data_IF_168122874956
#
_entry.id   IF_168122874956
#
_cell.length_a   1.000
_cell.length_b   1.000
_cell.length_c   1.000
_cell.angle_alpha   90.00
_cell.angle_beta   90.00
_cell.angle_gamma   90.00
#
_symmetry.space_group_name_H-M   'P 1'
#
loop_
_entity.id
_entity.type
_entity.pdbx_description
1 polymer ?
#
# COMPACT_ATOMS: atom_id res chain seq x y z
N UNK A 1 -52.13 -17.25 -59.02
CA UNK A 1 -52.13 -16.14 -60.42
C UNK A 1 -51.96 -14.68 -59.23
N UNK A 2 -50.99 -14.11 -59.00
CA UNK A 2 -50.30 -12.72 -58.52
C UNK A 2 -50.46 -12.55 -57.06
N UNK A 3 -49.12 -12.33 -56.72
CA UNK A 3 -48.43 -11.39 -56.85
C UNK A 3 -48.47 -10.35 -56.66
N UNK A 4 -47.99 -9.52 -55.20
CA UNK A 4 -47.40 -8.55 -54.95
C UNK A 4 -46.96 -8.20 -53.18
N UNK A 5 -45.86 -8.23 -52.88
CA UNK A 5 -45.06 -7.21 -52.87
C UNK A 5 -45.31 -6.14 -51.75
N UNK A 6 -44.15 -6.49 -50.64
CA UNK A 6 -44.22 -5.59 -49.61
C UNK A 6 -42.92 -5.43 -48.45
N UNK A 7 -41.86 -5.07 -49.07
CA UNK A 7 -40.74 -4.74 -48.83
C UNK A 7 -40.74 -3.72 -47.46
N UNK A 8 -40.15 -4.29 -46.46
CA UNK A 8 -39.33 -3.80 -45.53
C UNK A 8 -38.26 -4.20 -44.99
N UNK A 9 -37.33 -3.74 -44.99
CA UNK A 9 -35.54 -4.08 -45.09
C UNK A 9 -35.06 -4.10 -43.16
N UNK A 10 -33.81 -5.02 -43.14
CA UNK A 10 -32.96 -4.56 -42.09
C UNK A 10 -33.45 -4.69 -40.95
N UNK A 11 -32.92 -5.73 -39.59
CA UNK A 11 -31.63 -5.68 -39.20
C UNK A 11 -31.13 -7.05 -38.69
N UNK A 12 -30.01 -7.48 -38.89
CA UNK A 12 -29.49 -8.70 -37.99
C UNK A 12 -28.80 -8.04 -36.71
N UNK A 13 -29.97 -9.38 -35.64
CA UNK A 13 -28.82 -9.35 -34.29
C UNK A 13 -28.09 -10.72 -34.80
N UNK A 14 -26.85 -9.98 -34.84
CA UNK A 14 -25.29 -10.84 -34.71
C UNK A 14 -25.71 -11.65 -33.27
N UNK A 15 -24.75 -13.01 -32.80
CA UNK A 15 -24.45 -13.16 -31.58
C UNK A 15 -23.43 -12.57 -30.72
N UNK A 16 -24.41 -11.89 -29.47
CA UNK A 16 -23.27 -10.98 -28.50
C UNK A 16 -23.49 -12.63 -27.74
N UNK A 17 -21.94 -12.94 -27.56
CA UNK A 17 -21.18 -12.47 -26.56
C UNK A 17 -21.39 -13.16 -25.16
N UNK A 18 -20.36 -14.35 -25.07
CA UNK A 18 -19.77 -14.95 -24.03
C UNK A 18 -19.52 -14.03 -23.10
N UNK A 19 -20.40 -13.61 -22.24
CA UNK A 19 -19.87 -12.82 -20.90
C UNK A 19 -19.11 -13.69 -20.07
N UNK A 20 -17.75 -13.33 -20.54
CA UNK A 20 -16.68 -14.23 -19.62
C UNK A 20 -17.05 -13.47 -18.37
N UNK A 21 -16.51 -14.56 -17.38
CA UNK A 21 -15.97 -14.18 -16.36
C UNK A 21 -15.19 -13.44 -16.21
N UNK A 22 -15.50 -12.07 -16.38
CA UNK A 22 -14.45 -10.86 -15.59
C UNK A 22 -13.86 -11.45 -14.57
N UNK A 23 -12.50 -12.23 -13.88
CA UNK A 23 -12.15 -12.61 -12.69
C UNK A 23 -11.76 -11.40 -12.49
N UNK A 24 -13.34 -10.02 -11.84
CA UNK A 24 -12.32 -9.29 -11.16
C UNK A 24 -11.10 -9.63 -10.19
N UNK A 25 -9.88 -8.76 -10.51
CA UNK A 25 -8.70 -9.23 -9.97
C UNK A 25 -9.38 -8.28 -8.50
N UNK A 26 -8.51 -9.94 -7.56
CA UNK A 26 -8.76 -9.43 -6.43
C UNK A 26 -8.29 -8.36 -5.54
N UNK A 27 -9.17 -7.31 -4.59
CA UNK A 27 -8.84 -6.12 -4.52
C UNK A 27 -7.32 -6.06 -3.53
N UNK A 28 -6.36 -5.46 -4.36
CA UNK A 28 -5.03 -5.45 -3.74
C UNK A 28 -5.27 -4.49 -1.82
N UNK A 29 -4.40 -4.95 -0.89
CA UNK A 29 -4.94 -4.04 0.66
C UNK A 29 -3.75 -3.64 0.78
N UNK A 30 -3.40 -2.42 0.97
CA UNK A 30 -2.18 -2.05 1.51
C UNK A 30 -2.45 -2.00 2.81
N UNK A 31 -1.13 -2.37 3.40
CA UNK A 31 -1.07 -2.24 4.88
C UNK A 31 0.37 -1.38 5.25
N UNK A 32 -0.12 -0.28 6.18
CA UNK A 32 0.83 0.60 6.11
C UNK A 32 1.38 0.56 7.73
N UNK A 33 2.88 0.02 7.89
CA UNK A 33 3.38 -0.02 8.74
C UNK A 33 4.05 0.94 9.36
N UNK A 34 3.54 1.14 10.57
CA UNK A 34 3.78 3.05 11.00
C UNK A 34 4.44 3.14 12.28
N UNK A 35 6.20 3.08 12.58
CA UNK A 35 6.99 3.24 13.57
C UNK A 35 8.56 3.70 13.33
N UNK A 36 8.80 3.87 14.32
CA UNK A 36 10.87 4.18 14.48
C UNK A 36 11.40 3.04 13.38
N UNK A 37 12.55 3.08 12.97
CA UNK A 37 13.62 2.23 13.11
C UNK A 37 13.77 1.25 14.26
N UNK A 38 13.93 0.02 13.71
CA UNK A 38 13.89 -1.07 14.83
C UNK A 38 12.95 -1.42 15.44
N UNK A 39 11.83 -0.60 15.39
CA UNK A 39 10.70 -1.04 16.16
C UNK A 39 9.73 -2.45 15.78
N UNK A 40 10.54 -3.21 14.84
CA UNK A 40 9.89 -4.57 14.49
C UNK A 40 9.53 -4.53 12.97
N UNK A 41 8.86 -3.40 12.12
CA UNK A 41 8.75 -3.17 10.94
C UNK A 41 8.04 -4.31 9.89
N UNK A 42 9.93 -4.39 9.52
CA UNK A 42 10.33 -5.67 8.50
C UNK A 42 10.22 -6.75 9.17
N UNK A 43 10.68 -6.96 10.41
CA UNK A 43 10.50 -8.31 10.62
C UNK A 43 8.76 -9.03 10.88
N UNK A 44 8.27 -7.65 11.41
CA UNK A 44 6.89 -8.74 11.17
C UNK A 44 5.93 -8.67 9.59
N UNK A 45 6.69 -7.87 9.22
CA UNK A 45 5.99 -7.83 7.60
C UNK A 45 6.22 -9.24 7.08
N UNK A 46 7.78 -9.38 7.16
CA UNK A 46 8.32 -10.64 6.68
C UNK A 46 7.34 -12.46 7.82
N UNK A 47 7.45 -11.87 8.59
CA UNK A 47 6.50 -12.96 9.46
C UNK A 47 5.23 -13.12 9.22
N UNK A 48 4.29 -12.27 9.26
CA UNK A 48 3.29 -12.10 8.01
C UNK A 48 3.10 -12.91 7.10
N UNK A 49 4.19 -12.43 6.10
CA UNK A 49 3.74 -12.68 4.70
C UNK A 49 3.87 -14.50 4.97
N UNK A 50 4.92 -14.62 5.66
CA UNK A 50 5.53 -16.15 5.53
C UNK A 50 4.45 -17.02 6.58
N UNK A 51 3.61 -16.60 7.34
CA UNK A 51 2.51 -16.92 7.85
C UNK A 51 1.07 -17.64 7.06
N UNK A 52 1.12 -16.72 5.99
CA UNK A 52 0.37 -16.70 4.65
C UNK A 52 0.80 -17.09 3.35
N UNK A 53 1.10 -18.36 3.34
CA UNK A 53 1.90 -18.44 1.96
C UNK A 53 0.85 -18.86 0.58
N UNK A 54 -0.55 -18.87 0.73
CA UNK A 54 -1.57 -18.70 -0.17
C UNK A 54 -1.47 -17.34 -0.26
N UNK A 55 -1.51 -16.50 0.06
CA UNK A 55 -1.51 -14.78 -0.09
C UNK A 55 -0.26 -14.44 -0.56
N UNK A 56 -0.52 -13.45 -2.05
CA UNK A 56 0.75 -13.04 -2.92
C UNK A 56 1.37 -12.03 -2.20
N UNK A 57 1.84 -11.42 -1.22
CA UNK A 57 2.19 -10.42 -1.16
C UNK A 57 4.08 -9.69 -1.11
N UNK A 58 3.72 -8.32 -1.13
CA UNK A 58 5.31 -7.81 -1.37
C UNK A 58 5.29 -6.83 -0.47
N UNK A 59 6.43 -6.56 0.26
CA UNK A 59 6.74 -6.00 1.04
C UNK A 59 7.80 -4.21 0.63
N UNK A 60 6.91 -3.40 0.70
CA UNK A 60 7.76 -2.06 0.22
C UNK A 60 8.32 -1.19 1.11
N UNK A 61 9.69 -1.57 0.87
CA UNK A 61 10.44 -1.10 1.75
C UNK A 61 11.35 0.66 1.76
N UNK A 62 11.84 1.40 2.04
CA UNK A 62 12.29 2.31 1.66
C UNK A 62 11.95 3.87 2.61
N UNK A 63 11.87 5.23 2.16
CA UNK A 63 12.24 6.68 2.34
C UNK A 63 12.81 6.95 3.38
N UNK A 64 14.02 6.53 3.30
CA UNK A 64 15.45 6.89 3.58
C UNK A 64 15.74 8.10 3.70
N UNK A 65 16.55 8.97 4.27
CA UNK A 65 16.76 10.51 4.13
C UNK A 65 17.44 10.49 2.95
N UNK A 66 17.09 11.48 2.19
CA UNK A 66 17.64 11.24 0.90
C UNK A 66 17.32 10.34 -0.52
N UNK A 67 16.47 9.60 -0.01
CA UNK A 67 15.37 9.10 -1.41
C UNK A 67 14.66 9.58 -1.99
N UNK A 68 14.22 9.52 -3.22
CA UNK A 68 13.60 10.21 -3.93
C UNK A 68 12.33 9.95 -4.14
N UNK A 69 10.90 10.61 -4.49
CA UNK A 69 9.89 10.15 -3.98
C UNK A 69 8.98 8.85 -5.42
N UNK A 70 9.94 9.25 -6.39
CA UNK A 70 9.58 8.31 -7.66
C UNK A 70 10.16 7.04 -7.35
N UNK A 71 11.12 6.78 -6.46
CA UNK A 71 11.54 5.36 -6.46
C UNK A 71 10.28 4.37 -5.86
N UNK A 72 9.81 5.05 -4.77
CA UNK A 72 9.00 4.07 -3.78
C UNK A 72 7.86 3.94 -4.50
N UNK A 73 7.29 4.95 -5.94
CA UNK A 73 6.02 4.90 -6.45
C UNK A 73 6.56 3.62 -7.49
N UNK A 74 7.45 3.40 -7.96
CA UNK A 74 7.62 2.79 -8.84
C UNK A 74 7.69 1.23 -8.08
N UNK A 75 8.22 1.32 -7.38
CA UNK A 75 8.02 -0.03 -6.20
C UNK A 75 6.53 -0.69 -5.97
N UNK A 76 5.94 0.16 -5.77
CA UNK A 76 4.60 0.23 -5.42
C UNK A 76 4.31 -0.36 -7.08
N UNK A 77 3.87 0.28 -8.52
CA UNK A 77 3.61 0.25 -9.13
C UNK A 77 3.99 -1.70 -9.81
N UNK A 78 5.49 -1.45 -9.57
CA UNK A 78 5.85 -2.65 -9.78
C UNK A 78 5.21 -4.28 -9.07
N UNK A 79 4.70 -3.58 -7.91
CA UNK A 79 3.80 -4.84 -6.82
C UNK A 79 2.69 -4.74 -6.92
N UNK A 80 2.15 -3.85 -7.59
CA UNK A 80 0.85 -3.87 -7.80
C UNK A 80 0.15 -5.20 -8.92
N UNK A 81 0.95 -5.44 -10.15
CA UNK A 81 0.69 -5.96 -10.90
C UNK A 81 0.39 -7.53 -10.34
N UNK A 82 0.52 -8.09 -9.09
CA UNK A 82 1.01 -9.21 -8.92
C UNK A 82 0.76 -9.46 -7.37
N UNK A 83 0.07 -8.83 -6.81
CA UNK A 83 0.23 -8.60 -4.91
C UNK A 83 -1.42 -9.18 -4.83
N UNK A 84 -1.81 -9.71 -3.58
CA UNK A 84 -3.02 -9.28 -2.75
C UNK A 84 -2.71 -8.45 -2.16
N UNK A 85 -1.38 -8.43 -1.50
CA UNK A 85 -1.09 -7.96 -0.32
C UNK A 85 0.23 -6.70 -0.12
N UNK A 86 0.02 -5.97 0.00
CA UNK A 86 0.87 -4.32 -0.21
C UNK A 86 1.39 -4.27 1.30
N UNK A 87 2.81 -4.66 1.97
CA UNK A 87 3.06 -4.36 3.35
C UNK A 87 3.65 -2.94 2.89
N UNK A 88 3.73 -1.97 3.58
CA UNK A 88 4.06 -0.50 3.48
C UNK A 88 5.34 -0.26 5.02
N UNK A 89 6.60 -0.39 4.35
CA UNK A 89 7.46 -0.21 6.31
C UNK A 89 8.30 0.73 5.66
N UNK A 90 7.87 1.88 5.16
CA UNK A 90 8.89 3.20 4.83
C UNK A 90 8.95 4.31 6.20
N UNK A 91 9.93 4.75 6.04
CA UNK A 91 10.09 5.42 7.62
C UNK A 91 9.32 6.21 7.70
N UNK A 92 9.65 7.04 6.27
CA UNK A 92 8.42 8.87 5.44
C UNK A 92 7.33 8.44 6.24
N UNK A 93 6.44 7.35 6.20
CA UNK A 93 5.36 7.26 6.90
C UNK A 93 5.03 7.96 8.37
N UNK A 94 6.17 7.95 9.23
CA UNK A 94 5.71 8.80 10.42
C UNK A 94 5.30 9.99 10.58
N UNK A 95 5.52 10.45 9.09
CA UNK A 95 4.67 12.27 8.79
C UNK A 95 4.02 11.27 8.31
N UNK A 96 2.58 12.34 9.01
CA UNK A 96 1.06 11.96 8.27
C UNK A 96 0.99 13.01 7.04
N UNK A 97 1.66 13.54 6.51
CA UNK A 97 1.64 14.22 5.54
C UNK A 97 2.05 13.45 4.39
N UNK A 98 3.17 12.60 4.60
CA UNK A 98 3.89 11.73 3.69
C UNK A 98 2.99 10.54 3.74
N UNK A 99 1.99 10.07 4.63
CA UNK A 99 1.21 8.71 4.73
C UNK A 99 -0.07 9.61 4.06
N UNK A 100 -0.49 10.16 4.03
CA UNK A 100 -1.66 10.79 3.35
C UNK A 100 -0.82 10.51 1.74
N UNK A 101 -0.07 11.55 1.16
CA UNK A 101 0.61 11.48 0.15
C UNK A 101 1.04 9.59 -0.60
N UNK A 102 1.32 9.27 0.38
CA UNK A 102 0.96 7.79 -0.11
C UNK A 102 -0.52 6.76 -0.38
N UNK A 103 -1.06 7.67 0.75
CA UNK A 103 -2.45 6.90 0.78
C UNK A 103 -3.16 7.15 -0.84
N UNK A 104 -3.00 8.64 -1.04
CA UNK A 104 -3.80 9.34 -1.81
C UNK A 104 -3.05 8.76 -3.31
N UNK A 105 -1.66 7.86 -3.55
CA UNK A 105 -0.92 7.71 -4.58
C UNK A 105 -1.80 6.17 -4.98
N UNK A 106 -2.05 5.30 -3.51
CA UNK A 106 -2.76 3.87 -3.59
C UNK A 106 -3.85 3.64 -4.32
N UNK A 107 -4.52 5.09 -3.69
CA UNK A 107 -5.73 5.12 -4.16
C UNK A 107 -6.22 5.52 -5.74
N UNK A 108 -5.45 6.42 -5.97
CA UNK A 108 -4.98 6.32 -7.21
C UNK A 108 -5.00 5.37 -8.46
N UNK A 109 -4.35 4.35 -7.73
CA UNK A 109 -4.11 3.02 -8.23
C UNK A 109 -4.75 2.10 -8.02
N UNK A 110 -6.22 1.75 -7.47
CA UNK A 110 -7.12 1.32 -7.64
C UNK A 110 -7.16 0.83 -5.89
N UNK A 111 -6.17 0.84 -4.99
CA UNK A 111 -5.82 0.57 -3.78
C UNK A 111 -6.85 1.07 -2.91
N UNK A 112 -8.09 0.76 -2.93
CA UNK A 112 -9.17 1.42 -1.47
C UNK A 112 -9.15 0.76 -0.16
N UNK A 113 -8.61 -0.29 -0.11
CA UNK A 113 -8.62 -0.79 1.24
C UNK A 113 -7.26 -0.69 1.74
N UNK A 114 -6.89 0.18 2.66
CA UNK A 114 -5.74 0.36 3.45
C UNK A 114 -6.09 0.60 4.85
N UNK A 115 -5.25 -0.40 5.59
CA UNK A 115 -5.20 -0.89 6.93
C UNK A 115 -3.64 -0.06 7.40
N UNK A 116 -3.69 -0.03 9.17
CA UNK A 116 -2.40 0.23 9.41
C UNK A 116 -2.45 -0.55 10.64
N UNK A 117 -0.78 -0.74 10.40
CA UNK A 117 0.08 -1.57 11.58
C UNK A 117 0.98 -0.65 12.36
N UNK A 118 0.48 -0.17 13.61
CA UNK A 118 0.53 1.29 14.49
C UNK A 118 2.09 -0.05 15.53
N UNK A 119 2.92 0.66 15.22
CA UNK A 119 4.45 0.08 16.20
C UNK A 119 4.52 0.87 17.55
N UNK A 120 4.23 0.56 19.15
CA UNK A 120 4.34 1.89 19.83
C UNK A 120 6.07 2.28 19.99
N UNK A 121 5.97 3.50 20.58
CA UNK A 121 7.49 3.89 20.71
C UNK A 121 8.08 2.98 21.41
N UNK A 122 9.49 2.92 20.90
CA UNK A 122 10.83 2.19 21.42
C UNK A 122 10.98 3.29 23.03
N UNK A 123 11.82 2.43 23.87
CA UNK A 123 12.64 3.77 24.94
C UNK A 123 14.11 4.06 23.76
N UNK A 124 14.32 5.35 23.69
CA UNK A 124 15.29 5.22 23.08
C UNK A 124 16.89 4.73 23.10
N UNK A 125 17.36 4.62 24.45
CA UNK A 125 18.18 3.67 24.82
C UNK A 125 18.53 2.05 24.23
N UNK A 126 17.07 1.32 24.30
CA UNK A 126 16.71 0.27 23.30
C UNK A 126 17.12 0.26 21.92
N UNK A 127 16.23 1.44 21.38
CA UNK A 127 16.29 1.72 19.81
C UNK A 127 18.21 2.10 19.71
N UNK A 128 18.98 3.01 21.11
CA UNK A 128 20.22 2.52 20.67
C UNK A 128 21.10 1.76 20.81
N UNK A 129 20.75 0.90 21.59
CA UNK A 129 21.10 -0.62 21.71
C UNK A 129 21.05 -1.56 20.47
N UNK A 130 20.00 -1.71 19.35
CA UNK A 130 19.58 -2.11 18.36
C UNK A 130 20.53 -1.30 17.00
N UNK A 131 20.00 0.14 17.14
CA UNK A 131 21.15 0.42 16.01
C UNK A 131 22.67 -0.03 16.25
N UNK A 132 23.27 -0.08 17.58
CA UNK A 132 24.49 -0.35 17.41
C UNK A 132 25.09 -1.78 17.05
N UNK A 133 23.80 -2.69 17.42
CA UNK A 133 24.14 -4.08 16.46
C UNK A 133 24.53 -4.30 15.02
N UNK A 134 23.86 -3.05 14.51
CA UNK A 134 23.23 -3.71 12.98
C UNK A 134 24.41 -2.41 12.06
N UNK A 135 25.18 -3.48 10.55
CA UNK A 135 25.35 -2.18 10.08
C UNK A 135 25.48 -1.42 9.31
N UNK A 136 24.23 -1.09 9.17
CA UNK A 136 23.34 0.19 8.70
C UNK A 136 22.38 0.97 9.52
N UNK A 137 23.67 1.64 10.61
CA UNK A 137 23.08 2.28 11.63
C UNK A 137 22.42 3.54 11.14
N UNK A 138 21.40 4.07 11.56
CA UNK A 138 20.52 5.45 11.52
C UNK A 138 21.18 6.13 12.16
N UNK A 139 22.32 5.85 13.25
CA UNK A 139 21.99 6.87 14.49
C UNK A 139 21.31 7.63 15.09
N UNK A 140 21.97 8.33 16.60
CA UNK A 140 21.49 8.51 17.71
C UNK A 140 20.60 10.01 16.92
N UNK A 141 20.87 10.89 15.91
CA UNK A 141 20.11 11.91 16.04
C UNK A 141 18.76 11.81 15.11
N UNK A 142 18.99 10.60 14.28
CA UNK A 142 17.71 9.99 13.40
C UNK A 142 16.83 9.33 13.80
N UNK A 143 17.40 8.72 15.26
CA UNK A 143 16.32 8.03 16.13
C UNK A 143 15.58 9.12 16.73
N UNK A 144 16.39 10.53 17.69
CA UNK A 144 15.61 10.94 18.07
C UNK A 144 14.76 12.04 17.00
N UNK A 145 14.99 12.02 15.95
CA UNK A 145 14.03 12.65 14.90
C UNK A 145 12.70 11.75 14.83
N UNK A 146 12.78 10.61 14.55
CA UNK A 146 11.78 10.07 14.33
C UNK A 146 10.63 9.68 15.81
N UNK A 147 11.72 9.23 17.04
CA UNK A 147 10.58 9.33 17.90
C UNK A 147 9.81 11.39 18.14
N UNK A 148 10.66 11.85 18.34
CA UNK A 148 9.98 13.18 18.28
C UNK A 148 8.75 13.32 17.19
N UNK A 149 9.23 12.76 15.75
CA UNK A 149 7.92 12.95 15.24
C UNK A 149 6.73 11.72 14.78
N UNK A 150 6.49 11.18 15.94
CA UNK A 150 5.43 9.54 15.57
C UNK A 150 4.63 10.30 16.81
N UNK A 151 3.36 10.32 16.27
CA UNK A 151 2.15 10.58 16.92
C UNK A 151 0.87 9.54 17.12
N UNK A 152 0.24 9.76 18.01
CA UNK A 152 -0.70 8.73 18.15
C UNK A 152 -1.24 8.35 17.69
N UNK A 153 -1.41 6.98 17.03
CA UNK A 153 -2.30 5.87 16.38
C UNK A 153 -3.53 6.54 15.90
N UNK A 154 -4.52 7.16 16.66
CA UNK A 154 -5.16 7.77 15.79
C UNK A 154 -5.47 8.98 14.52
N UNK A 155 -4.01 9.64 15.06
CA UNK A 155 -3.68 10.19 13.91
C UNK A 155 -3.61 10.11 12.68
N UNK A 156 -2.77 8.75 12.93
CA UNK A 156 -2.72 7.99 11.48
C UNK A 156 -4.20 7.57 10.99
N UNK A 157 -4.67 7.07 11.26
CA UNK A 157 -6.17 6.89 11.55
C UNK A 157 -7.01 7.95 10.11
N UNK A 158 -6.83 9.54 11.15
CA UNK A 158 -7.25 10.38 10.72
C UNK A 158 -6.78 10.69 9.19
N UNK A 159 -5.57 10.71 9.06
CA UNK A 159 -5.03 10.85 7.77
C UNK A 159 -5.49 9.75 6.47
N UNK A 160 -5.71 8.28 6.55
CA UNK A 160 -6.03 7.45 5.79
C UNK A 160 -7.30 7.53 5.61
N UNK A 161 -8.20 7.88 6.69
CA UNK A 161 -9.66 8.02 6.07
C UNK A 161 -9.94 9.08 5.92
N UNK A 162 -9.09 10.96 5.85
CA UNK A 162 -9.42 11.71 5.35
C UNK A 162 -9.23 11.38 3.41
N UNK A 163 -8.27 10.55 3.18
CA UNK A 163 -8.08 9.88 1.70
C UNK A 163 -9.26 10.06 1.10
N UNK A 164 -9.85 8.70 1.99
CA UNK A 164 -10.92 7.63 1.38
C UNK A 164 -12.59 8.22 0.99
N UNK A 165 -12.54 9.82 2.03
CA UNK A 165 -14.14 10.44 1.75
C UNK A 165 -14.00 11.55 0.53
N UNK A 166 -12.62 11.54 -0.04
CA UNK A 166 -13.01 12.34 -1.70
C UNK A 166 -12.74 11.65 -2.40
N UNK A 167 -12.94 9.93 -3.14
CA UNK A 167 -12.72 9.19 -3.73
C UNK A 167 -14.29 9.33 -4.41
#
# INVERSE_FOLDING_TARGET
>A
MDRASGTAQLSQIKAGDTHGNTLEKPETIAICAIGTAYSGKAEWAQATLRSHENIQGAIISGGGPGEREENWKERINKALSGSDVLIITMDQLLDPRQLRDCAAYLNEHGVGDISIQYFPLRPLWDLLRLDSQHHYAVGAPELKRQIGSQQMEDKYWDTVESVGQHG
#
